data_IF_327358253664
#
_entry.id   IF_327358253664
#
_cell.length_a   1.000
_cell.length_b   1.000
_cell.length_c   1.000
_cell.angle_alpha   90.00
_cell.angle_beta   90.00
_cell.angle_gamma   90.00
#
_symmetry.space_group_name_H-M   'P 1'
#
loop_
_entity.id
_entity.type
_entity.pdbx_description
1 polymer ?
#
# COMPACT_ATOMS: atom_id res chain seq x y z
N UNK A 1 -42.71 -30.19 -10.83
CA UNK A 1 -42.33 -29.01 -10.29
C UNK A 1 -40.09 -29.92 -11.31
N UNK A 2 -40.06 -28.70 -11.48
CA UNK A 2 -38.86 -28.26 -12.17
C UNK A 2 -37.76 -28.96 -12.15
N UNK A 3 -37.19 -29.30 -13.42
CA UNK A 3 -35.89 -30.06 -13.31
C UNK A 3 -35.39 -28.83 -14.31
N UNK A 4 -34.38 -28.55 -13.31
CA UNK A 4 -33.19 -27.40 -13.43
C UNK A 4 -31.73 -28.17 -14.18
N UNK A 5 -32.13 -28.29 -15.69
CA UNK A 5 -31.35 -28.30 -16.40
C UNK A 5 -29.50 -27.29 -15.98
N UNK A 6 -28.58 -28.10 -15.55
CA UNK A 6 -27.49 -27.37 -15.65
C UNK A 6 -26.61 -27.36 -16.72
N UNK A 7 -26.96 -25.81 -17.10
CA UNK A 7 -25.33 -25.52 -18.40
C UNK A 7 -24.27 -26.33 -18.06
N UNK A 8 -23.86 -27.36 -18.61
CA UNK A 8 -22.54 -27.39 -18.75
C UNK A 8 -21.77 -27.30 -20.45
N UNK A 9 -21.13 -25.93 -19.52
CA UNK A 9 -20.07 -25.63 -21.05
C UNK A 9 -19.57 -25.95 -21.44
N UNK A 10 -19.69 -27.06 -22.75
CA UNK A 10 -19.43 -27.32 -23.73
C UNK A 10 -18.02 -26.37 -24.63
N UNK A 11 -17.04 -25.65 -23.75
CA UNK A 11 -16.08 -25.60 -24.59
C UNK A 11 -15.06 -26.51 -25.15
N UNK A 12 -14.87 -26.71 -26.43
CA UNK A 12 -13.62 -27.31 -27.00
C UNK A 12 -12.37 -26.24 -27.06
N UNK A 13 -11.34 -27.20 -26.82
CA UNK A 13 -9.92 -26.14 -26.96
C UNK A 13 -10.11 -25.33 -28.57
N UNK A 14 -9.54 -24.45 -28.54
CA UNK A 14 -9.09 -23.54 -29.82
C UNK A 14 -8.14 -24.35 -30.37
N UNK A 15 -8.79 -25.01 -31.54
CA UNK A 15 -7.69 -25.73 -32.57
C UNK A 15 -7.35 -24.33 -33.37
N UNK A 16 -5.71 -23.83 -33.18
CA UNK A 16 -5.64 -23.16 -34.65
C UNK A 16 -6.11 -23.81 -35.64
N UNK A 17 -6.51 -22.54 -36.59
CA UNK A 17 -6.67 -22.88 -38.30
C UNK A 17 -5.60 -23.36 -39.04
N UNK A 18 -5.50 -24.19 -39.71
CA UNK A 18 -4.41 -24.23 -40.80
C UNK A 18 -4.63 -23.34 -41.94
N UNK A 19 -3.07 -23.03 -41.93
CA UNK A 19 -2.82 -21.92 -43.03
C UNK A 19 -3.47 -22.14 -45.04
N UNK A 20 -4.96 -21.50 -44.87
CA UNK A 20 -5.55 -21.69 -45.94
C UNK A 20 -5.08 -19.77 -46.99
N UNK A 21 -4.31 -20.14 -47.88
CA UNK A 21 -4.33 -19.69 -49.26
C UNK A 21 -5.47 -19.55 -49.69
N UNK A 22 -6.09 -18.48 -49.56
CA UNK A 22 -7.15 -18.06 -50.87
C UNK A 22 -7.24 -16.75 -50.87
N UNK A 23 -7.09 -16.13 -52.20
CA UNK A 23 -7.73 -15.06 -52.97
C UNK A 23 -8.50 -15.00 -52.67
N UNK A 24 -8.91 -13.88 -51.98
CA UNK A 24 -10.25 -12.59 -51.40
C UNK A 24 -10.80 -12.47 -52.44
N UNK A 25 -11.90 -12.87 -52.88
CA UNK A 25 -12.95 -12.42 -54.16
C UNK A 25 -13.09 -10.87 -53.37
N UNK A 26 -13.70 -10.02 -54.59
CA UNK A 26 -14.05 -8.21 -54.08
C UNK A 26 -15.09 -8.22 -53.11
N UNK A 27 -15.96 -9.41 -53.25
CA UNK A 27 -17.50 -9.07 -52.64
C UNK A 27 -17.05 -9.26 -51.13
N UNK A 28 -15.72 -10.40 -50.21
CA UNK A 28 -15.43 -10.37 -49.34
C UNK A 28 -14.37 -9.40 -48.40
N UNK A 29 -14.15 -8.07 -49.65
CA UNK A 29 -13.26 -6.92 -48.82
C UNK A 29 -14.15 -5.90 -48.81
N UNK A 30 -15.29 -5.74 -49.91
CA UNK A 30 -16.42 -4.90 -49.21
C UNK A 30 -16.98 -4.72 -47.90
N UNK A 31 -17.00 -6.45 -47.45
CA UNK A 31 -17.92 -6.73 -46.02
C UNK A 31 -17.38 -6.35 -44.82
N UNK A 32 -15.52 -7.03 -45.19
CA UNK A 32 -14.79 -6.38 -44.65
C UNK A 32 -14.46 -5.26 -43.83
N UNK A 33 -14.06 -4.16 -45.08
CA UNK A 33 -14.21 -2.95 -45.32
C UNK A 33 -15.63 -2.22 -44.90
N UNK A 34 -16.84 -2.71 -44.54
CA UNK A 34 -18.12 -2.00 -44.41
C UNK A 34 -18.04 -2.21 -42.84
N UNK A 35 -17.96 -0.72 -41.72
CA UNK A 35 -18.38 0.24 -41.09
C UNK A 35 -19.31 0.33 -40.27
N UNK A 36 -20.20 -0.13 -40.01
CA UNK A 36 -21.77 0.37 -40.07
C UNK A 36 -21.47 1.76 -39.02
N UNK A 37 -20.58 1.87 -38.07
CA UNK A 37 -20.32 3.38 -37.46
C UNK A 37 -19.97 4.36 -37.78
N UNK A 38 -19.22 4.10 -39.34
CA UNK A 38 -18.70 5.39 -40.06
C UNK A 38 -19.66 5.42 -40.69
N UNK A 39 -20.76 4.80 -41.28
CA UNK A 39 -21.41 5.47 -42.15
C UNK A 39 -22.68 6.32 -41.24
N UNK A 40 -23.16 5.95 -40.12
CA UNK A 40 -23.72 6.68 -39.16
C UNK A 40 -23.16 7.55 -38.93
N UNK A 41 -21.96 7.67 -38.69
CA UNK A 41 -21.34 9.19 -38.33
C UNK A 41 -21.40 10.30 -39.72
N UNK A 42 -20.98 9.72 -40.48
CA UNK A 42 -21.13 10.18 -42.29
C UNK A 42 -22.65 10.66 -42.13
N UNK A 43 -23.84 10.02 -41.93
CA UNK A 43 -24.86 10.28 -41.70
C UNK A 43 -25.14 11.65 -40.92
N UNK A 44 -24.86 11.71 -39.43
CA UNK A 44 -25.15 12.25 -38.15
C UNK A 44 -24.15 13.83 -38.91
N UNK A 45 -22.99 13.70 -39.55
CA UNK A 45 -21.94 14.54 -40.00
C UNK A 45 -23.11 15.73 -41.10
N UNK A 46 -23.72 14.86 -42.25
CA UNK A 46 -24.52 15.57 -43.37
C UNK A 46 -25.89 16.50 -42.57
N UNK A 47 -26.07 15.34 -41.46
CA UNK A 47 -28.03 16.58 -40.88
C UNK A 47 -27.30 17.43 -40.29
N UNK A 48 -26.03 17.54 -39.38
CA UNK A 48 -24.85 18.70 -39.13
C UNK A 48 -25.17 20.18 -40.02
N UNK A 49 -24.78 19.81 -40.85
CA UNK A 49 -24.09 20.64 -42.26
C UNK A 49 -25.33 21.00 -42.86
N UNK A 50 -26.16 20.10 -43.12
CA UNK A 50 -27.88 21.14 -43.77
C UNK A 50 -28.57 21.96 -42.63
N UNK A 51 -28.25 21.49 -41.50
CA UNK A 51 -29.11 22.45 -40.23
C UNK A 51 -28.35 23.74 -40.30
N UNK A 52 -26.87 23.30 -40.70
CA UNK A 52 -26.36 24.95 -40.24
C UNK A 52 -26.35 25.82 -41.58
N UNK A 53 -26.40 25.04 -42.80
CA UNK A 53 -26.95 25.96 -43.94
C UNK A 53 -28.36 26.32 -43.94
N UNK A 54 -29.04 25.48 -43.58
CA UNK A 54 -30.55 26.23 -43.38
C UNK A 54 -30.70 27.75 -42.40
N UNK A 55 -29.96 27.12 -40.86
CA UNK A 55 -29.60 28.63 -39.78
C UNK A 55 -29.13 29.42 -40.60
N UNK A 56 -27.87 29.59 -41.72
CA UNK A 56 -27.38 30.34 -42.21
C UNK A 56 -28.32 31.13 -43.22
N UNK A 57 -29.23 30.39 -43.82
CA UNK A 57 -30.63 30.89 -44.69
C UNK A 57 -31.24 32.14 -44.23
N UNK A 58 -31.87 31.45 -43.30
CA UNK A 58 -32.85 31.99 -42.64
C UNK A 58 -32.26 33.24 -41.80
N UNK A 59 -30.96 33.42 -41.13
CA UNK A 59 -30.00 34.83 -40.91
C UNK A 59 -29.54 36.11 -41.98
N UNK A 60 -29.84 35.18 -43.28
CA UNK A 60 -29.54 36.17 -44.54
C UNK A 60 -30.64 36.73 -44.47
N UNK A 61 -31.14 35.93 -44.64
CA UNK A 61 -33.11 36.50 -44.69
C UNK A 61 -33.72 37.12 -44.04
N UNK A 62 -33.00 37.29 -42.55
CA UNK A 62 -33.80 38.15 -41.66
C UNK A 62 -32.89 39.70 -41.60
N UNK A 63 -31.33 39.37 -42.27
CA UNK A 63 -30.24 40.32 -42.54
C UNK A 63 -31.42 41.31 -43.85
N UNK A 64 -31.80 41.03 -44.90
CA UNK A 64 -32.56 42.02 -45.64
C UNK A 64 -33.45 42.78 -45.29
N UNK A 65 -34.11 41.99 -44.56
CA UNK A 65 -35.71 42.59 -43.81
C UNK A 65 -35.03 43.84 -43.06
N UNK A 66 -34.14 43.95 -42.02
CA UNK A 66 -33.96 45.06 -41.58
C UNK A 66 -33.55 46.25 -41.80
N UNK A 67 -34.56 47.29 -42.00
CA UNK A 67 -33.95 48.36 -42.06
C UNK A 67 -32.88 49.36 -41.82
N UNK A 68 -32.61 50.11 -42.22
CA UNK A 68 -31.23 50.98 -41.59
C UNK A 68 -31.26 51.50 -40.06
N UNK A 69 -30.70 50.81 -39.26
CA UNK A 69 -30.58 51.18 -37.56
C UNK A 69 -30.82 52.11 -37.58
N UNK A 70 -31.15 53.19 -36.37
CA UNK A 70 -31.00 54.43 -36.39
C UNK A 70 -29.72 55.00 -35.41
N UNK A 71 -29.31 56.10 -35.86
CA UNK A 71 -28.20 56.46 -35.23
C UNK A 71 -27.98 56.07 -34.24
N UNK A 72 -27.01 55.16 -33.32
CA UNK A 72 -26.55 55.24 -31.92
C UNK A 72 -26.21 56.26 -30.74
N UNK A 73 -26.97 56.70 -30.30
CA UNK A 73 -26.85 57.94 -29.21
C UNK A 73 -25.60 57.22 -28.85
N UNK A 74 -25.04 58.25 -28.19
CA UNK A 74 -23.40 57.25 -27.61
C UNK A 74 -24.09 57.59 -25.85
N UNK A 75 -23.93 56.64 -25.48
CA UNK A 75 -24.43 56.44 -24.30
C UNK A 75 -22.54 55.71 -23.49
N UNK A 76 -22.08 56.63 -23.09
CA UNK A 76 -20.67 56.35 -22.33
C UNK A 76 -20.03 54.77 -22.04
N UNK A 77 -19.02 54.55 -22.52
CA UNK A 77 -18.38 53.50 -22.71
C UNK A 77 -18.46 52.73 -21.27
N UNK A 78 -18.41 53.05 -20.21
CA UNK A 78 -18.35 52.84 -19.06
C UNK A 78 -20.03 52.22 -18.13
N UNK A 79 -20.61 53.34 -18.54
CA UNK A 79 -22.05 52.31 -18.05
C UNK A 79 -22.33 50.86 -19.28
N UNK A 80 -21.97 50.98 -19.84
CA UNK A 80 -22.04 49.50 -21.29
C UNK A 80 -21.36 48.66 -20.21
N UNK A 81 -19.96 48.95 -20.02
CA UNK A 81 -19.05 47.56 -19.36
C UNK A 81 -19.68 47.05 -17.58
N UNK A 82 -20.08 48.17 -17.47
CA UNK A 82 -20.18 47.86 -15.79
C UNK A 82 -22.02 46.86 -16.40
N UNK A 83 -23.03 47.44 -17.29
CA UNK A 83 -23.87 46.61 -17.14
C UNK A 83 -23.76 44.79 -17.71
N UNK A 84 -22.32 45.19 -18.97
CA UNK A 84 -22.24 44.09 -19.11
C UNK A 84 -21.38 43.02 -18.07
N UNK A 85 -20.37 43.15 -16.99
CA UNK A 85 -19.81 42.87 -16.17
C UNK A 85 -21.40 42.29 -14.99
N UNK A 86 -21.93 43.07 -14.78
CA UNK A 86 -23.11 42.75 -13.93
C UNK A 86 -23.88 41.31 -14.69
N UNK A 87 -23.95 41.34 -15.70
CA UNK A 87 -25.01 40.65 -16.98
C UNK A 87 -23.98 39.17 -16.68
N UNK A 88 -22.90 39.12 -17.31
CA UNK A 88 -22.00 38.33 -17.16
C UNK A 88 -22.31 37.88 -15.66
N UNK A 89 -21.90 38.56 -14.78
CA UNK A 89 -21.85 37.87 -13.62
C UNK A 89 -22.78 36.89 -13.06
N UNK A 90 -24.12 37.45 -13.19
CA UNK A 90 -25.49 36.92 -13.11
C UNK A 90 -26.02 35.58 -13.99
N UNK A 91 -25.33 35.28 -14.95
CA UNK A 91 -25.67 34.57 -16.08
C UNK A 91 -24.39 33.35 -15.46
N UNK A 92 -23.03 33.47 -15.26
CA UNK A 92 -22.54 32.43 -14.71
C UNK A 92 -22.76 32.29 -13.31
N UNK A 93 -22.96 33.16 -12.07
CA UNK A 93 -23.97 32.49 -11.21
C UNK A 93 -24.94 31.49 -11.00
N UNK A 94 -25.89 31.78 -12.62
CA UNK A 94 -26.86 30.81 -12.63
C UNK A 94 -26.46 29.39 -13.40
N UNK A 95 -25.65 29.88 -14.26
CA UNK A 95 -25.02 28.38 -14.99
C UNK A 95 -24.09 27.23 -13.79
N UNK A 96 -23.57 28.36 -13.08
CA UNK A 96 -22.92 27.82 -11.83
C UNK A 96 -23.99 26.64 -11.06
N UNK A 97 -24.82 27.30 -10.62
CA UNK A 97 -26.38 26.68 -9.63
C UNK A 97 -26.48 25.21 -10.66
N UNK A 98 -26.60 25.20 -11.42
CA UNK A 98 -26.75 24.32 -12.67
C UNK A 98 -25.92 23.63 -12.57
N UNK A 99 -24.84 23.45 -12.58
CA UNK A 99 -23.54 22.67 -12.83
C UNK A 99 -23.24 22.07 -11.35
N UNK A 100 -23.60 22.63 -10.09
CA UNK A 100 -23.81 21.94 -8.60
C UNK A 100 -24.97 21.36 -8.68
N UNK A 101 -26.08 21.27 -9.09
CA UNK A 101 -27.28 20.90 -9.04
C UNK A 101 -27.23 19.31 -9.94
N UNK A 102 -26.15 19.46 -10.20
CA UNK A 102 -25.84 17.56 -11.53
C UNK A 102 -25.23 16.76 -10.27
N UNK A 103 -26.11 15.18 -9.91
CA UNK A 103 -25.88 14.52 -9.55
C UNK A 103 -24.12 13.91 -9.46
N UNK A 104 -23.40 14.28 -8.33
CA UNK A 104 -22.06 13.99 -8.67
C UNK A 104 -21.47 12.52 -8.20
N UNK A 105 -20.63 11.73 -8.55
CA UNK A 105 -20.57 10.80 -8.53
C UNK A 105 -19.81 10.32 -6.82
N UNK A 106 -20.51 9.37 -5.98
CA UNK A 106 -19.74 9.38 -4.71
C UNK A 106 -18.76 8.67 -4.50
N UNK A 107 -17.77 8.99 -3.86
CA UNK A 107 -16.73 7.89 -3.32
C UNK A 107 -16.96 6.74 -3.39
N UNK A 108 -16.24 5.91 -4.03
CA UNK A 108 -16.11 4.47 -3.89
C UNK A 108 -15.99 4.18 -2.49
N UNK A 109 -17.09 2.86 -2.22
CA UNK A 109 -16.53 2.28 -0.46
C UNK A 109 -15.35 1.59 -0.38
N UNK A 110 -15.00 1.09 -1.93
CA UNK A 110 -13.52 0.28 -1.72
C UNK A 110 -12.93 0.74 -1.27
N UNK A 111 -12.72 2.23 -1.90
CA UNK A 111 -11.43 3.61 -1.25
C UNK A 111 -11.43 3.51 0.32
N UNK A 112 -12.61 3.84 0.61
CA UNK A 112 -12.45 4.30 2.08
C UNK A 112 -11.89 2.84 2.82
N UNK A 113 -12.77 1.80 2.35
CA UNK A 113 -12.10 0.13 2.89
C UNK A 113 -10.28 0.20 3.02
N UNK A 114 -9.91 0.09 1.48
CA UNK A 114 -8.63 0.58 1.69
C UNK A 114 -7.85 1.28 2.40
N UNK A 115 -8.49 2.47 2.19
CA UNK A 115 -7.24 3.44 3.47
C UNK A 115 -7.50 2.99 4.86
N UNK A 116 -8.48 2.23 5.38
CA UNK A 116 -8.57 1.98 6.93
C UNK A 116 -7.74 1.12 6.77
N UNK A 117 -7.54 -0.21 5.63
CA UNK A 117 -6.79 -1.27 5.79
C UNK A 117 -5.06 -0.98 5.90
N UNK A 118 -4.67 0.03 5.48
CA UNK A 118 -3.74 0.58 5.82
C UNK A 118 -3.52 1.40 7.21
N UNK A 119 -3.83 1.58 8.10
CA UNK A 119 -4.44 1.87 9.20
C UNK A 119 -4.04 0.98 10.48
N UNK A 120 -2.58 0.74 11.72
CA UNK A 120 -3.01 -0.22 11.76
C UNK A 120 -4.17 -0.71 13.34
N UNK A 121 -4.51 -1.64 13.59
CA UNK A 121 -6.06 -1.86 14.18
C UNK A 121 -5.77 -1.23 15.73
N UNK A 122 -4.51 -1.57 16.26
CA UNK A 122 -4.43 -1.04 17.30
C UNK A 122 -4.69 0.76 17.56
N UNK A 123 -4.64 1.35 16.67
CA UNK A 123 -4.65 2.64 16.36
C UNK A 123 -6.27 3.07 16.16
N UNK A 124 -7.14 2.21 15.74
CA UNK A 124 -8.29 2.21 15.47
C UNK A 124 -9.19 1.62 16.88
N UNK A 125 -8.78 1.12 17.64
CA UNK A 125 -9.51 0.60 18.82
C UNK A 125 -9.22 1.18 19.85
N UNK A 126 -11.09 1.68 20.47
CA UNK A 126 -11.35 2.68 21.53
C UNK A 126 -12.14 3.46 21.71
N UNK A 127 -13.28 3.81 22.07
CA UNK A 127 -14.73 4.16 21.87
C UNK A 127 -14.39 6.11 21.64
N UNK A 128 -13.10 6.58 21.74
CA UNK A 128 -13.12 7.93 21.37
C UNK A 128 -12.35 8.25 19.92
N UNK A 129 -11.39 6.81 19.74
CA UNK A 129 -10.68 6.57 17.96
C UNK A 129 -11.68 6.22 17.37
N UNK A 130 -13.06 5.59 17.68
CA UNK A 130 -13.76 5.27 16.62
C UNK A 130 -14.59 6.35 16.35
N UNK A 131 -14.94 7.10 16.97
CA UNK A 131 -15.29 8.43 16.67
C UNK A 131 -14.83 9.43 15.21
N UNK A 132 -13.23 9.20 15.89
CA UNK A 132 -12.26 10.29 15.47
C UNK A 132 -11.65 9.66 13.78
N UNK A 133 -12.01 8.30 14.12
CA UNK A 133 -12.23 7.59 12.20
C UNK A 133 -13.34 7.86 11.71
N UNK A 134 -14.70 8.25 12.38
CA UNK A 134 -15.74 8.23 11.83
C UNK A 134 -15.85 9.74 10.93
N UNK A 135 -15.19 10.71 12.25
CA UNK A 135 -15.07 11.97 11.77
C UNK A 135 -14.07 12.44 10.52
N UNK A 136 -13.10 11.51 10.12
CA UNK A 136 -12.41 11.76 9.53
C UNK A 136 -12.25 10.98 8.18
N UNK A 137 -13.35 10.26 8.49
CA UNK A 137 -14.06 9.41 7.45
C UNK A 137 -15.10 10.50 6.08
N UNK A 138 -15.77 11.01 7.42
CA UNK A 138 -16.66 12.13 6.44
C UNK A 138 -15.84 13.55 5.97
N UNK A 139 -14.74 13.96 6.81
CA UNK A 139 -14.03 14.76 6.18
C UNK A 139 -13.46 14.77 4.55
N UNK A 140 -12.81 13.33 4.76
CA UNK A 140 -12.38 12.48 3.46
C UNK A 140 -13.61 12.78 2.90
N UNK A 141 -14.70 12.05 2.25
CA UNK A 141 -15.65 12.24 1.49
C UNK A 141 -16.21 13.28 1.00
N UNK A 142 -16.38 14.45 2.30
CA UNK A 142 -16.40 15.87 1.97
C UNK A 142 -15.73 16.67 1.20
N UNK A 143 -14.09 16.12 1.45
CA UNK A 143 -13.12 17.13 0.61
C UNK A 143 -13.29 16.39 -0.57
N UNK A 144 -13.64 15.06 -0.90
CA UNK A 144 -13.14 14.26 -2.39
C UNK A 144 -14.78 14.64 -3.11
N UNK A 145 -15.95 15.34 -2.40
CA UNK A 145 -16.86 16.18 -3.19
C UNK A 145 -16.92 17.47 -3.72
N UNK A 146 -15.96 17.97 -2.41
CA UNK A 146 -16.13 19.34 -2.93
C UNK A 146 -14.92 19.53 -4.14
N UNK A 147 -13.87 18.30 -4.59
CA UNK A 147 -13.00 18.12 -5.26
C UNK A 147 -13.59 18.19 -6.48
N UNK A 148 -14.32 17.09 -6.52
CA UNK A 148 -14.75 16.75 -7.79
C UNK A 148 -16.61 17.58 -8.10
N UNK A 149 -16.63 18.40 -7.30
CA UNK A 149 -17.60 19.50 -7.26
C UNK A 149 -16.95 20.70 -8.42
N UNK A 150 -15.44 20.94 -8.19
CA UNK A 150 -14.95 21.52 -8.52
C UNK A 150 -14.46 21.31 -9.86
N UNK A 151 -13.96 20.47 -10.17
CA UNK A 151 -13.48 19.62 -11.34
C UNK A 151 -14.42 19.72 -12.61
N UNK A 152 -16.02 19.44 -12.18
CA UNK A 152 -17.00 19.56 -13.07
C UNK A 152 -16.91 20.89 -13.36
N UNK A 153 -17.14 21.91 -12.60
CA UNK A 153 -17.77 23.28 -12.93
C UNK A 153 -16.48 24.20 -13.50
N UNK A 154 -14.90 23.66 -13.97
CA UNK A 154 -14.33 24.39 -14.44
C UNK A 154 -13.91 23.18 -15.64
N UNK A 155 -14.13 22.23 -15.76
CA UNK A 155 -14.07 21.69 -17.51
C UNK A 155 -16.07 22.39 -18.04
N UNK A 156 -16.78 22.58 -16.92
CA UNK A 156 -18.15 22.63 -17.62
C UNK A 156 -18.14 24.56 -18.45
N UNK A 157 -17.62 25.03 -16.96
CA UNK A 157 -17.53 26.87 -17.16
C UNK A 157 -16.76 27.12 -17.34
N UNK A 158 -16.06 28.14 -17.69
CA UNK A 158 -14.71 28.94 -18.04
C UNK A 158 -15.24 29.94 -16.98
N UNK A 159 -14.49 29.97 -16.10
CA UNK A 159 -14.48 31.52 -15.20
C UNK A 159 -13.94 32.80 -15.87
N UNK A 160 -14.96 33.71 -15.87
CA UNK A 160 -14.54 34.69 -16.19
C UNK A 160 -13.87 35.90 -15.60
N UNK A 161 -12.94 36.41 -16.49
CA UNK A 161 -11.83 37.30 -15.69
C UNK A 161 -12.51 38.38 -15.14
N UNK A 162 -13.54 38.59 -13.44
CA UNK A 162 -14.03 39.26 -13.09
C UNK A 162 -13.79 39.34 -11.88
N UNK A 163 -12.52 40.60 -11.25
CA UNK A 163 -11.96 40.62 -9.97
C UNK A 163 -13.30 40.49 -8.61
N UNK A 164 -14.23 40.51 -8.83
CA UNK A 164 -15.27 40.79 -7.85
C UNK A 164 -15.73 39.09 -8.06
N UNK A 165 -15.34 38.43 -8.37
CA UNK A 165 -15.63 36.86 -8.75
C UNK A 165 -14.77 35.83 -7.94
N UNK A 166 -13.45 36.30 -7.85
CA UNK A 166 -12.54 36.19 -6.89
C UNK A 166 -12.21 36.19 -5.60
N UNK A 167 -13.16 37.21 -5.87
CA UNK A 167 -13.35 37.77 -3.73
C UNK A 167 -14.66 37.13 -3.17
N UNK A 168 -15.24 36.51 -3.55
CA UNK A 168 -16.70 35.78 -3.74
C UNK A 168 -16.59 34.22 -3.64
N UNK A 169 -15.24 33.60 -4.13
CA UNK A 169 -15.04 31.98 -4.52
C UNK A 169 -13.28 32.17 -3.20
N UNK A 170 -14.34 31.04 -2.05
CA UNK A 170 -13.23 30.59 -1.33
C UNK A 170 -12.11 29.78 -2.13
N UNK A 171 -11.48 29.78 -3.38
CA UNK A 171 -10.86 29.20 -4.20
C UNK A 171 -9.45 29.34 -3.68
N UNK A 172 -9.30 28.27 -2.73
CA UNK A 172 -7.87 28.08 -2.33
C UNK A 172 -7.08 27.58 -3.67
N UNK A 173 -5.98 28.06 -4.89
CA UNK A 173 -5.50 27.26 -5.51
C UNK A 173 -5.19 26.07 -5.81
N UNK A 174 -5.40 25.32 -6.66
CA UNK A 174 -5.28 24.13 -6.85
C UNK A 174 -3.82 23.71 -5.58
N UNK A 175 -3.33 22.83 -5.07
CA UNK A 175 -2.42 22.79 -4.42
C UNK A 175 -1.43 22.46 -5.28
N UNK A 176 -0.65 23.54 -5.50
CA UNK A 176 0.53 24.22 -6.42
C UNK A 176 1.41 22.88 -6.20
N UNK A 177 1.93 22.17 -7.27
CA UNK A 177 3.11 21.52 -6.76
C UNK A 177 4.25 22.38 -6.00
N UNK A 178 4.41 21.83 -4.81
CA UNK A 178 5.23 22.97 -3.71
C UNK A 178 6.09 23.58 -4.55
N UNK A 179 5.80 25.32 -4.77
CA UNK A 179 7.10 25.51 -5.73
C UNK A 179 8.06 25.74 -4.89
N UNK A 180 9.82 25.99 -5.02
CA UNK A 180 10.71 25.37 -3.95
C UNK A 180 11.12 24.31 -3.98
N UNK A 181 9.83 23.07 -4.29
CA UNK A 181 11.05 22.17 -4.14
C UNK A 181 11.48 21.72 -5.55
N UNK A 182 12.90 22.05 -5.48
CA UNK A 182 13.61 21.50 -6.49
C UNK A 182 14.31 20.02 -6.70
N UNK A 183 13.19 19.81 -7.31
CA UNK A 183 14.07 18.10 -7.88
C UNK A 183 15.49 18.18 -8.41
N UNK A 184 15.72 19.09 -8.44
CA UNK A 184 17.28 19.45 -8.84
C UNK A 184 18.06 19.35 -8.05
N UNK A 185 17.88 18.28 -7.21
CA UNK A 185 18.47 17.93 -6.16
C UNK A 185 20.07 17.65 -6.34
N UNK A 186 20.91 18.38 -5.22
CA UNK A 186 22.53 18.22 -5.41
C UNK A 186 22.58 17.23 -4.80
N UNK A 187 21.38 16.53 -3.73
CA UNK A 187 20.95 14.97 -2.78
C UNK A 187 21.40 14.08 -4.17
N UNK A 188 20.86 14.24 -5.39
CA UNK A 188 20.35 12.96 -6.22
C UNK A 188 21.75 12.38 -6.16
N UNK A 189 22.93 13.32 -6.79
CA UNK A 189 24.27 12.95 -7.12
C UNK A 189 24.62 12.19 -5.70
N UNK A 190 24.73 12.23 -4.59
CA UNK A 190 24.68 11.73 -3.50
C UNK A 190 24.46 10.50 -3.20
N UNK A 191 23.18 10.42 -3.62
CA UNK A 191 22.04 9.27 -3.49
C UNK A 191 22.67 8.06 -4.24
N UNK A 192 22.79 8.63 -5.61
CA UNK A 192 23.19 7.39 -6.74
C UNK A 192 24.55 7.25 -6.38
N UNK A 193 25.27 7.87 -6.06
CA UNK A 193 26.96 7.93 -5.55
C UNK A 193 26.49 6.77 -4.14
N UNK A 194 26.09 7.02 -3.15
CA UNK A 194 25.68 6.33 -1.79
C UNK A 194 25.15 4.73 -2.30
N UNK A 195 24.39 4.70 -3.17
CA UNK A 195 23.18 3.32 -3.76
C UNK A 195 24.27 2.72 -4.91
N UNK A 196 25.49 3.25 -5.43
CA UNK A 196 25.98 2.92 -6.29
C UNK A 196 27.27 1.82 -5.26
N UNK A 197 27.88 2.82 -4.29
CA UNK A 197 28.63 2.26 -2.87
C UNK A 197 28.02 1.12 -2.58
N UNK A 198 26.38 1.39 -1.99
CA UNK A 198 25.94 0.04 -1.49
C UNK A 198 25.79 -1.32 -2.40
N UNK A 199 25.68 -0.90 -3.57
CA UNK A 199 25.57 -1.87 -4.58
C UNK A 199 26.70 -3.00 -4.57
N UNK A 200 27.93 -2.02 -4.60
CA UNK A 200 29.13 -2.01 -5.30
C UNK A 200 30.03 -3.31 -3.89
N UNK A 201 29.60 -2.40 -2.78
CA UNK A 201 30.31 -3.16 -1.53
C UNK A 201 29.59 -4.54 -0.78
N UNK A 202 28.13 -4.30 -0.76
CA UNK A 202 27.16 -4.80 -0.05
C UNK A 202 26.77 -6.11 -0.49
N UNK A 203 26.53 -6.56 -1.57
CA UNK A 203 26.07 -7.45 -3.08
C UNK A 203 24.90 -8.04 -2.32
N UNK A 204 24.37 -7.21 -1.56
CA UNK A 204 22.69 -8.02 -1.44
C UNK A 204 21.33 -8.74 -2.05
N UNK A 205 22.05 -7.74 -3.72
CA UNK A 205 21.49 -8.80 -4.72
C UNK A 205 21.58 -9.93 -4.94
N UNK A 206 22.53 -10.39 -4.43
CA UNK A 206 23.03 -11.87 -4.96
C UNK A 206 22.47 -12.77 -5.21
N UNK A 207 21.93 -13.99 -6.18
CA UNK A 207 21.58 -14.96 -5.53
C UNK A 207 21.54 -16.16 -4.07
N UNK A 208 22.92 -16.07 -4.12
CA UNK A 208 23.13 -16.88 -2.60
C UNK A 208 23.27 -15.93 -1.57
N UNK A 209 23.01 -14.43 -1.63
CA UNK A 209 22.57 -14.23 0.00
C UNK A 209 20.82 -14.25 -0.03
N UNK A 210 20.30 -14.25 -1.44
CA UNK A 210 18.67 -14.54 -0.92
C UNK A 210 18.38 -16.08 -0.79
N UNK A 211 18.90 -17.33 -1.18
CA UNK A 211 18.80 -18.31 -0.62
C UNK A 211 19.45 -18.90 0.13
N UNK A 212 20.63 -18.12 0.66
CA UNK A 212 20.58 -18.22 2.39
C UNK A 212 19.50 -17.53 3.60
N UNK A 213 19.21 -16.08 2.71
CA UNK A 213 17.89 -15.65 3.55
C UNK A 213 16.90 -16.74 3.77
N UNK A 214 16.53 -17.16 2.63
CA UNK A 214 15.20 -18.36 2.43
C UNK A 214 15.37 -19.22 3.54
N UNK A 215 16.58 -19.98 3.27
CA UNK A 215 17.31 -20.88 4.32
C UNK A 215 17.11 -20.47 6.19
N UNK A 216 17.28 -19.38 6.40
CA UNK A 216 17.39 -18.92 7.34
C UNK A 216 15.56 -18.67 7.87
N UNK A 217 14.70 -17.79 7.13
CA UNK A 217 13.12 -17.89 7.21
C UNK A 217 13.05 -19.48 7.21
N UNK A 218 13.20 -20.35 6.68
CA UNK A 218 12.43 -21.58 6.62
C UNK A 218 12.64 -22.53 7.75
N UNK A 219 13.69 -22.48 8.31
CA UNK A 219 14.72 -23.18 9.16
C UNK A 219 14.05 -22.15 10.41
N UNK A 220 13.83 -21.05 10.60
CA UNK A 220 13.66 -20.28 12.22
C UNK A 220 12.45 -19.68 12.23
N UNK A 221 11.26 -19.68 10.92
CA UNK A 221 10.23 -19.06 10.59
C UNK A 221 9.13 -19.16 12.42
N UNK A 222 8.78 -20.81 12.52
CA UNK A 222 8.46 -21.29 13.72
C UNK A 222 9.31 -21.86 15.20
N UNK A 223 10.49 -21.95 15.15
CA UNK A 223 11.72 -22.36 15.72
C UNK A 223 11.96 -20.96 17.19
N UNK A 224 11.72 -21.40 18.13
CA UNK A 224 12.16 -21.16 19.40
C UNK A 224 13.51 -21.67 20.05
N UNK A 225 13.96 -21.49 20.30
CA UNK A 225 15.38 -22.03 21.18
C UNK A 225 14.89 -22.49 22.78
N UNK A 226 14.23 -21.74 23.04
CA UNK A 226 13.36 -22.49 24.65
C UNK A 226 11.93 -21.93 24.75
N UNK A 227 11.02 -23.15 24.81
CA UNK A 227 9.89 -22.84 24.65
C UNK A 227 9.14 -23.11 25.85
N UNK A 228 8.59 -22.32 26.97
CA UNK A 228 8.51 -22.34 27.99
C UNK A 228 6.32 -21.94 28.30
N UNK A 229 5.47 -21.78 26.90
CA UNK A 229 4.30 -21.23 26.86
C UNK A 229 3.74 -22.72 27.21
N UNK A 230 3.95 -24.08 27.62
CA UNK A 230 3.60 -25.24 27.63
C UNK A 230 4.07 -25.66 29.56
N UNK A 231 4.30 -24.91 29.85
CA UNK A 231 5.16 -24.98 31.62
C UNK A 231 3.71 -25.34 32.38
N UNK A 232 2.73 -24.50 32.57
CA UNK A 232 1.37 -24.95 33.14
C UNK A 232 0.93 -26.59 33.26
N UNK A 233 1.24 -27.04 31.86
CA UNK A 233 0.90 -28.72 31.86
C UNK A 233 1.65 -29.27 32.26
N UNK A 234 2.79 -28.99 32.76
CA UNK A 234 3.65 -29.93 33.11
C UNK A 234 3.61 -29.78 34.67
N UNK A 235 2.72 -28.37 34.96
CA UNK A 235 2.97 -28.60 36.93
C UNK A 235 3.51 -27.46 37.46
N UNK A 236 3.48 -27.23 38.45
CA UNK A 236 4.63 -26.28 39.47
C UNK A 236 5.85 -26.81 38.76
N UNK A 237 6.55 -25.97 38.49
CA UNK A 237 8.13 -25.96 38.15
C UNK A 237 8.73 -25.38 39.39
N UNK A 238 10.12 -26.28 39.59
CA UNK A 238 10.81 -26.03 40.25
C UNK A 238 12.19 -25.11 39.61
N UNK A 239 12.95 -24.31 40.58
CA UNK A 239 13.97 -23.27 39.52
C UNK A 239 14.94 -23.97 38.92
N UNK A 240 15.70 -25.15 39.79
CA UNK A 240 16.63 -26.13 39.12
C UNK A 240 16.47 -26.43 38.04
N UNK A 241 15.20 -27.15 38.04
CA UNK A 241 14.77 -27.59 37.13
C UNK A 241 14.50 -27.11 35.40
N UNK A 242 14.26 -25.91 36.13
CA UNK A 242 13.79 -24.74 35.06
C UNK A 242 15.35 -24.37 33.91
N UNK A 243 15.98 -24.60 34.82
CA UNK A 243 17.55 -23.81 34.70
C UNK A 243 18.48 -25.22 33.80
N UNK A 244 17.78 -26.22 34.25
CA UNK A 244 18.29 -27.32 33.47
C UNK A 244 17.50 -27.79 32.09
N UNK A 245 16.21 -27.29 32.30
CA UNK A 245 15.54 -27.38 31.48
C UNK A 245 16.36 -26.50 29.84
N UNK A 246 16.31 -25.15 30.58
CA UNK A 246 16.72 -24.18 29.86
C UNK A 246 18.14 -24.25 28.97
N UNK A 247 19.06 -25.04 29.70
CA UNK A 247 20.49 -24.89 29.15
C UNK A 247 20.41 -26.53 28.58
N UNK A 248 19.21 -27.38 28.56
CA UNK A 248 19.04 -28.46 27.67
C UNK A 248 18.28 -28.25 26.23
N UNK A 249 17.96 -27.78 26.46
CA UNK A 249 16.86 -26.82 24.99
C UNK A 249 17.98 -25.91 24.24
N UNK A 250 18.71 -25.42 24.77
CA UNK A 250 19.75 -24.35 23.75
C UNK A 250 20.84 -25.29 23.39
N UNK A 251 21.61 -26.29 23.90
CA UNK A 251 22.05 -27.16 24.00
C UNK A 251 21.60 -27.81 22.36
N UNK A 252 20.28 -28.49 22.40
CA UNK A 252 19.69 -29.13 21.93
C UNK A 252 19.76 -28.37 20.27
N UNK A 253 18.96 -27.08 20.53
CA UNK A 253 18.68 -26.15 19.86
C UNK A 253 20.11 -25.74 18.36
N UNK A 254 21.39 -25.56 19.07
CA UNK A 254 22.41 -25.65 19.00
C UNK A 254 22.93 -26.95 18.00
N UNK A 255 22.94 -28.20 18.35
CA UNK A 255 23.22 -29.35 17.64
C UNK A 255 21.93 -29.32 16.72
N UNK A 256 20.64 -28.97 16.54
CA UNK A 256 19.31 -29.04 15.48
C UNK A 256 19.56 -27.86 14.19
N UNK A 257 20.58 -26.75 14.79
CA UNK A 257 20.38 -25.66 14.00
C UNK A 257 21.71 -26.37 13.21
N UNK A 258 23.14 -26.30 13.70
CA UNK A 258 24.27 -26.92 13.25
C UNK A 258 24.02 -27.61 12.32
N UNK A 259 23.46 -29.13 12.77
CA UNK A 259 23.12 -30.11 12.03
C UNK A 259 22.00 -30.35 10.58
N UNK A 260 21.27 -28.71 10.54
CA UNK A 260 20.36 -28.66 9.85
C UNK A 260 20.83 -27.75 9.02
N UNK A 261 20.61 -26.28 9.77
CA UNK A 261 20.51 -24.77 8.47
C UNK A 261 22.17 -24.57 8.21
N UNK A 262 22.84 -25.12 9.26
CA UNK A 262 24.00 -24.37 9.00
C UNK A 262 24.99 -25.47 7.78
N UNK A 263 24.40 -26.95 8.07
CA UNK A 263 24.70 -27.88 6.90
C UNK A 263 24.20 -27.22 5.52
N UNK A 264 22.85 -26.95 5.73
CA UNK A 264 22.54 -26.54 4.24
C UNK A 264 23.23 -25.23 4.10
N UNK A 265 23.44 -24.45 4.44
CA UNK A 265 24.76 -23.12 4.34
C UNK A 265 25.75 -23.48 3.64
N UNK A 266 26.87 -24.66 4.46
CA UNK A 266 28.03 -24.98 3.58
C UNK A 266 27.82 -25.47 2.20
N UNK A 267 26.22 -26.46 2.38
CA UNK A 267 26.31 -26.83 1.20
C UNK A 267 25.80 -25.94 0.08
N UNK A 268 25.12 -24.91 0.29
CA UNK A 268 25.12 -23.80 -0.65
C UNK A 268 26.57 -22.93 -1.52
N UNK A 269 27.53 -22.73 -0.54
CA UNK A 269 28.63 -22.37 -0.59
C UNK A 269 29.82 -23.39 -1.03
N UNK A 270 29.49 -24.76 -1.20
CA UNK A 270 30.17 -25.70 -1.80
C UNK A 270 29.76 -25.79 -3.42
N UNK A 271 28.81 -25.34 -3.92
CA UNK A 271 28.32 -25.65 -5.08
C UNK A 271 29.13 -24.37 -5.81
N UNK A 272 29.63 -24.80 -7.53
CA UNK A 272 30.07 -24.43 -7.95
C UNK A 272 29.81 -22.80 -8.54
N UNK A 273 28.51 -22.69 -8.37
CA UNK A 273 27.74 -21.06 -8.76
C UNK A 273 27.34 -20.50 -7.78
N UNK A 274 27.98 -20.90 -6.35
CA UNK A 274 27.69 -19.70 -5.13
C UNK A 274 28.40 -18.48 -5.37
N UNK A 275 29.54 -19.00 -6.04
CA UNK A 275 30.19 -17.66 -6.48
C UNK A 275 29.99 -16.37 -7.76
N UNK A 276 29.06 -17.13 -7.99
CA UNK A 276 28.74 -16.74 -10.03
C UNK A 276 28.91 -14.90 -10.31
N UNK A 277 29.54 -14.80 -10.59
CA UNK A 277 29.52 -12.80 -10.64
C UNK A 277 30.41 -11.97 -10.02
N UNK A 278 30.49 -13.08 -8.65
CA UNK A 278 31.59 -12.29 -7.12
C UNK A 278 32.81 -12.08 -8.11
N UNK A 279 33.61 -11.09 -8.22
CA UNK A 279 34.92 -11.43 -8.32
C UNK A 279 36.05 -11.01 -7.10
N UNK A 280 37.36 -11.63 -7.63
CA UNK A 280 38.10 -12.34 -6.82
C UNK A 280 38.51 -11.01 -5.71
N UNK A 281 38.63 -10.08 -5.83
CA UNK A 281 39.07 -8.83 -5.17
C UNK A 281 37.88 -8.86 -3.83
N UNK A 282 36.71 -9.01 -4.54
CA UNK A 282 35.53 -8.41 -3.57
C UNK A 282 34.93 -9.78 -2.43
N UNK A 283 35.46 -10.92 -3.10
CA UNK A 283 35.55 -12.39 -2.16
C UNK A 283 35.50 -12.06 -0.89
N UNK A 284 36.53 -11.45 0.00
CA UNK A 284 36.25 -10.91 1.39
C UNK A 284 34.97 -9.96 1.70
N UNK A 285 34.80 -9.18 1.28
CA UNK A 285 33.45 -8.29 1.31
C UNK A 285 32.17 -9.53 1.16
N UNK A 286 32.14 -9.97 -0.04
CA UNK A 286 31.03 -11.23 -0.01
C UNK A 286 30.77 -11.84 1.28
N UNK A 287 32.26 -12.33 1.81
CA UNK A 287 31.88 -13.65 2.59
C UNK A 287 31.83 -12.56 4.11
N UNK A 288 32.18 -11.34 4.37
CA UNK A 288 31.85 -10.41 5.45
C UNK A 288 30.40 -10.25 5.50
N UNK A 289 29.85 -10.60 3.95
CA UNK A 289 27.67 -10.01 3.95
C UNK A 289 27.44 -11.52 4.47
N UNK A 290 28.06 -12.05 4.20
CA UNK A 290 27.43 -13.69 4.30
C UNK A 290 27.67 -14.06 5.75
N UNK A 291 28.66 -13.56 6.83
CA UNK A 291 28.56 -13.60 7.93
C UNK A 291 28.05 -12.58 8.93
N UNK A 292 27.55 -11.33 8.30
CA UNK A 292 26.72 -10.21 8.60
C UNK A 292 25.17 -10.86 8.85
N UNK A 293 24.79 -11.27 7.38
CA UNK A 293 23.99 -12.54 7.35
C UNK A 293 22.96 -13.11 8.19
N UNK A 294 24.15 -14.12 8.21
CA UNK A 294 24.00 -15.18 9.18
C UNK A 294 23.66 -15.13 10.79
N UNK A 295 24.53 -13.94 10.97
CA UNK A 295 24.80 -13.44 12.33
C UNK A 295 23.51 -12.60 12.67
N UNK A 296 23.02 -11.71 11.60
CA UNK A 296 21.39 -11.45 11.91
C UNK A 296 20.48 -11.94 12.12
N UNK A 297 20.53 -13.06 11.40
CA UNK A 297 19.34 -14.11 11.08
C UNK A 297 19.37 -15.34 12.97
N UNK A 298 20.23 -15.50 13.22
CA UNK A 298 20.57 -15.76 14.34
C UNK A 298 20.33 -15.10 15.39
N UNK A 299 20.45 -13.62 15.45
CA UNK A 299 20.52 -12.16 16.26
C UNK A 299 18.60 -12.43 16.77
N UNK A 300 18.44 -12.29 15.11
CA UNK A 300 17.10 -12.00 15.40
C UNK A 300 16.06 -13.65 16.21
N UNK A 301 16.34 -15.03 16.04
CA UNK A 301 16.12 -15.89 16.62
C UNK A 301 16.02 -15.65 18.15
N UNK A 302 17.25 -15.24 18.91
CA UNK A 302 17.54 -15.05 19.81
C UNK A 302 16.82 -14.11 20.99
N UNK A 303 16.37 -13.01 19.81
CA UNK A 303 15.76 -11.97 20.43
C UNK A 303 14.08 -12.07 20.14
N UNK A 304 13.72 -12.89 19.26
CA UNK A 304 12.43 -13.53 18.85
C UNK A 304 11.77 -14.32 20.80
N UNK A 305 13.07 -15.62 20.78
CA UNK A 305 12.28 -16.41 21.76
C UNK A 305 12.93 -15.85 23.16
N UNK A 306 13.74 -14.46 23.55
CA UNK A 306 13.76 -13.64 24.81
C UNK A 306 12.32 -13.36 24.49
N UNK A 307 11.67 -12.32 23.38
CA UNK A 307 10.41 -11.72 23.49
C UNK A 307 8.99 -12.66 23.92
N UNK A 308 9.51 -13.93 23.58
CA UNK A 308 8.22 -14.71 23.87
C UNK A 308 8.65 -15.38 25.16
N UNK A 309 9.50 -15.56 25.74
CA UNK A 309 9.66 -15.77 27.20
C UNK A 309 9.04 -14.71 28.07
N UNK A 310 9.97 -13.70 27.85
CA UNK A 310 9.20 -12.40 28.71
C UNK A 310 7.49 -12.03 28.62
N UNK A 311 7.03 -12.40 27.50
CA UNK A 311 5.40 -12.17 27.66
C UNK A 311 4.45 -13.26 28.09
N UNK A 312 5.90 -14.69 28.42
CA UNK A 312 4.90 -15.34 29.43
C UNK A 312 4.71 -14.69 30.76
N UNK A 313 5.56 -13.60 31.41
CA UNK A 313 5.06 -12.49 32.54
C UNK A 313 3.91 -11.72 32.41
N UNK A 314 3.13 -11.48 31.40
CA UNK A 314 2.59 -10.34 31.45
C UNK A 314 1.20 -10.70 32.25
N UNK A 315 1.72 -9.04 33.01
CA UNK A 315 0.26 -8.94 34.19
C UNK A 315 -1.14 -9.56 33.78
N UNK A 316 -1.27 -9.24 32.62
CA UNK A 316 -2.73 -8.98 31.72
C UNK A 316 -3.35 -10.55 31.25
N UNK A 317 -2.11 -11.22 30.78
CA UNK A 317 -2.31 -12.59 30.27
C UNK A 317 -1.93 -13.75 31.38
N UNK A 318 -2.52 -13.61 32.60
CA UNK A 318 -2.52 -14.72 33.85
C UNK A 318 -2.51 -16.45 33.35
N UNK A 319 -2.44 -16.75 32.46
CA UNK A 319 -3.29 -18.30 31.63
C UNK A 319 -2.17 -18.64 31.05
N UNK A 320 -0.77 -17.71 30.85
CA UNK A 320 0.43 -18.40 30.77
C UNK A 320 1.87 -18.05 31.47
N UNK A 321 1.56 -17.64 33.03
CA UNK A 321 2.35 -17.18 33.80
C UNK A 321 2.84 -18.66 34.33
N UNK A 322 3.80 -18.65 34.14
CA UNK A 322 4.57 -20.13 34.86
C UNK A 322 4.48 -20.22 36.50
N UNK A 323 4.25 -21.15 37.10
CA UNK A 323 3.41 -21.13 38.30
C UNK A 323 4.85 -21.91 39.23
N UNK A 324 5.63 -21.47 39.96
CA UNK A 324 7.00 -21.74 40.89
C UNK A 324 6.17 -22.77 41.90
N UNK A 325 6.79 -23.82 42.16
CA UNK A 325 7.07 -24.52 43.53
C UNK A 325 7.69 -23.52 44.82
N UNK A 326 6.93 -23.41 45.65
CA UNK A 326 7.68 -23.13 46.86
C UNK A 326 7.29 -23.82 48.18
N UNK A 327 8.20 -24.09 48.69
CA UNK A 327 8.06 -24.68 49.85
C UNK A 327 8.15 -23.66 50.84
N UNK A 328 7.57 -24.01 52.09
CA UNK A 328 7.76 -23.10 52.94
C UNK A 328 8.64 -23.94 54.68
N UNK A 329 9.41 -23.74 54.83
CA UNK A 329 10.60 -23.83 55.85
C UNK A 329 10.73 -23.11 57.25
N UNK A 330 10.70 -23.79 57.90
CA UNK A 330 10.83 -23.46 59.27
C UNK A 330 12.73 -22.95 59.66
N UNK A 331 13.57 -21.92 59.85
CA UNK A 331 14.48 -21.77 59.86
C UNK A 331 15.56 -20.82 60.61
N UNK A 332 16.32 -20.94 61.29
CA UNK A 332 16.35 -20.00 62.84
C UNK A 332 15.78 -19.63 63.43
N UNK A 333 14.19 -19.98 63.51
CA UNK A 333 13.13 -19.41 64.59
C UNK A 333 12.32 -18.62 63.70
N UNK A 334 12.32 -18.76 62.08
CA UNK A 334 11.62 -17.97 61.40
C UNK A 334 10.73 -19.16 60.65
N UNK A 335 9.78 -18.69 59.94
CA UNK A 335 9.01 -19.43 58.80
C UNK A 335 9.52 -18.07 57.42
N UNK A 336 9.81 -19.04 56.35
CA UNK A 336 10.49 -18.69 54.97
C UNK A 336 9.93 -19.26 54.01
N UNK A 337 9.77 -18.46 52.46
CA UNK A 337 9.29 -19.40 51.28
C UNK A 337 10.98 -19.73 51.02
N UNK A 338 10.78 -21.17 50.40
CA UNK A 338 12.14 -21.60 49.77
C UNK A 338 11.34 -22.16 48.13
N UNK A 339 12.20 -21.66 47.01
CA UNK A 339 13.71 -20.32 47.18
C UNK A 339 12.92 -19.39 47.28
N UNK A 340 13.96 -18.42 47.71
CA UNK A 340 13.51 -17.15 47.89
C UNK A 340 12.92 -16.37 46.40
N UNK A 341 12.74 -15.27 47.19
CA UNK A 341 12.47 -14.46 45.46
C UNK A 341 13.50 -13.72 44.75
N UNK A 342 14.93 -13.67 45.86
CA UNK A 342 16.04 -14.14 44.93
C UNK A 342 16.72 -15.14 44.11
N UNK A 343 16.01 -16.10 44.41
CA UNK A 343 16.29 -17.33 43.80
C UNK A 343 15.73 -17.25 42.84
N UNK A 344 14.01 -17.14 42.80
CA UNK A 344 13.46 -16.91 41.51
C UNK A 344 13.75 -16.15 40.38
N UNK A 345 14.46 -14.45 41.08
CA UNK A 345 14.88 -14.01 39.93
C UNK A 345 15.72 -14.22 39.36
N UNK A 346 16.97 -14.99 40.12
CA UNK A 346 18.24 -15.50 39.44
C UNK A 346 17.72 -16.45 38.67
N UNK A 347 17.11 -17.16 38.64
CA UNK A 347 16.67 -18.55 37.88
C UNK A 347 15.52 -18.06 36.67
N UNK A 348 15.38 -16.88 36.59
CA UNK A 348 14.23 -16.25 35.62
C UNK A 348 15.69 -15.83 35.10
N UNK A 349 16.44 -14.81 35.26
CA UNK A 349 17.23 -14.15 34.59
C UNK A 349 18.55 -15.32 33.95
N UNK A 350 18.85 -16.47 35.03
CA UNK A 350 19.51 -17.09 33.93
C UNK A 350 18.78 -18.03 32.64
N UNK A 351 17.53 -18.30 32.76
CA UNK A 351 16.64 -18.40 31.39
C UNK A 351 17.38 -17.57 30.38
N UNK A 352 17.52 -16.06 30.34
CA UNK A 352 17.60 -15.54 29.41
C UNK A 352 19.07 -15.09 29.08
N UNK A 353 19.93 -15.20 30.05
CA UNK A 353 21.55 -15.62 30.47
C UNK A 353 21.65 -16.60 28.80
N UNK A 354 21.20 -17.92 29.58
CA UNK A 354 21.34 -19.15 28.38
C UNK A 354 21.05 -18.59 26.89
N UNK A 355 20.25 -18.02 26.63
CA UNK A 355 19.20 -18.09 25.38
C UNK A 355 20.46 -17.10 24.96
N UNK A 356 21.27 -15.97 25.48
CA UNK A 356 22.03 -14.76 24.70
C UNK A 356 23.32 -15.51 24.79
N UNK A 357 23.81 -16.43 25.63
CA UNK A 357 24.80 -17.13 25.48
C UNK A 357 25.19 -18.03 24.47
N UNK A 358 23.76 -18.53 24.02
CA UNK A 358 23.87 -19.64 22.67
C UNK A 358 24.28 -19.06 21.43
N UNK A 359 24.84 -19.59 20.98
CA UNK A 359 25.79 -19.66 20.14
C UNK A 359 26.52 -18.40 19.90
N UNK A 360 27.17 -18.62 21.03
CA UNK A 360 28.42 -17.80 21.38
C UNK A 360 29.38 -18.78 21.58
#
# INVERSE_FOLDING_TARGET
>A
TSSKRTLRTLFHPAALPPPVISETSPSRKKLLAYHRGKEQQEMINQLLIDRALEVSSITMNETDKRGAAPPITELHSTVRKYFFIKFCLADYLFLKRCVQSNPMIPIQQQWLRSMLTMVPQSLMEGRDREMLTEDLLKEIVRNYEKSMQRHVLRRALIKPDIKELDKMEEEAPLPSLPLGLDFSSTWHNSYIKAKNQIISALQILHPTMKTLLDFGYTAFFNYLVVDFSSSRLKGPVDCKSLKTDASLSCSKAEDEIMSTWYKRVIGLFTQSGALDGVKLDQLESFYNCVAVLMSNQLKELLRRTTEVFVKLFDPEDKRRLPLFKMDLTFDENRMEFYPSLQDLEEAILFVVDCIGQTFQ
#
